data_IF_258451911491
#
_entry.id   IF_258451911491
#
_cell.length_a   1.000
_cell.length_b   1.000
_cell.length_c   1.000
_cell.angle_alpha   90.00
_cell.angle_beta   90.00
_cell.angle_gamma   90.00
#
_symmetry.space_group_name_H-M   'P 1'
#
loop_
_entity.id
_entity.type
_entity.pdbx_description
1 polymer ?
#
# COMPACT_ATOMS: atom_id res chain seq x y z
N UNK A 1 53.88 -51.85 -7.60
CA UNK A 1 54.18 -51.46 -8.62
C UNK A 1 54.20 -50.12 -8.05
N UNK A 2 55.43 -48.95 -7.52
CA UNK A 2 55.10 -48.33 -6.29
C UNK A 2 54.86 -46.43 -7.23
N UNK A 3 53.71 -46.16 -7.07
CA UNK A 3 53.19 -44.63 -7.70
C UNK A 3 53.84 -43.78 -7.22
N UNK A 4 54.98 -43.32 -6.01
CA UNK A 4 56.05 -42.70 -6.20
C UNK A 4 56.72 -42.97 -7.47
N UNK A 5 57.26 -44.07 -8.00
CA UNK A 5 58.07 -44.04 -9.10
C UNK A 5 57.18 -43.19 -10.55
N UNK A 6 56.15 -43.13 -10.77
CA UNK A 6 55.61 -42.41 -11.73
C UNK A 6 55.67 -40.62 -11.90
N UNK A 7 56.05 -40.31 -10.55
CA UNK A 7 55.78 -38.63 -10.30
C UNK A 7 57.68 -38.55 -10.38
N UNK A 8 57.96 -38.96 -10.40
CA UNK A 8 60.07 -38.72 -11.01
C UNK A 8 60.30 -38.33 -12.58
N UNK A 9 59.28 -38.69 -13.49
CA UNK A 9 59.15 -38.57 -14.89
C UNK A 9 58.52 -37.67 -15.37
N UNK A 10 58.16 -36.37 -14.83
CA UNK A 10 57.32 -35.09 -15.17
C UNK A 10 58.50 -34.22 -15.53
N UNK A 11 58.70 -33.99 -16.70
CA UNK A 11 59.53 -33.03 -17.16
C UNK A 11 59.30 -32.00 -16.80
N UNK A 12 60.16 -30.83 -15.72
CA UNK A 12 60.16 -29.76 -14.90
C UNK A 12 59.29 -28.58 -16.09
N UNK A 13 59.66 -28.75 -17.02
CA UNK A 13 58.89 -28.02 -18.34
C UNK A 13 57.20 -28.19 -18.07
N UNK A 14 56.74 -29.22 -17.43
CA UNK A 14 55.50 -29.70 -17.50
C UNK A 14 54.64 -29.12 -15.92
N UNK A 15 55.40 -29.43 -14.58
CA UNK A 15 55.22 -28.73 -13.56
C UNK A 15 55.21 -26.88 -13.85
N UNK A 16 55.96 -26.53 -14.54
CA UNK A 16 55.91 -24.95 -14.65
C UNK A 16 54.81 -24.55 -15.58
N UNK A 17 54.24 -25.14 -16.07
CA UNK A 17 53.32 -24.87 -17.59
C UNK A 17 51.65 -25.35 -16.26
N UNK A 18 51.98 -26.74 -15.72
CA UNK A 18 50.59 -26.28 -14.76
C UNK A 18 50.21 -25.26 -13.38
N UNK A 19 51.66 -25.10 -12.90
CA UNK A 19 51.31 -23.90 -11.80
C UNK A 19 51.15 -22.44 -12.50
N UNK A 20 51.85 -22.23 -13.19
CA UNK A 20 51.55 -21.08 -14.42
C UNK A 20 49.50 -20.87 -14.63
N UNK A 21 49.34 -22.73 -15.55
CA UNK A 21 47.67 -22.66 -15.55
C UNK A 21 47.32 -22.22 -14.23
N UNK A 22 47.34 -22.84 -13.32
CA UNK A 22 46.82 -22.86 -12.09
C UNK A 22 46.83 -21.49 -11.60
N UNK A 23 47.52 -20.95 -11.57
CA UNK A 23 47.34 -19.02 -11.25
C UNK A 23 46.68 -18.22 -12.56
N UNK A 24 46.49 -18.88 -13.15
CA UNK A 24 45.43 -18.00 -14.21
C UNK A 24 44.25 -18.61 -14.20
N UNK A 25 44.14 -19.43 -13.48
CA UNK A 25 42.79 -20.15 -13.56
C UNK A 25 41.70 -19.58 -12.36
N UNK A 26 42.70 -19.22 -10.92
CA UNK A 26 42.39 -18.71 -9.72
C UNK A 26 42.18 -17.53 -9.77
N UNK A 27 43.38 -16.93 -10.76
CA UNK A 27 42.84 -15.47 -10.77
C UNK A 27 41.51 -15.17 -11.45
N UNK A 28 41.03 -16.12 -12.35
CA UNK A 28 40.17 -15.72 -12.78
C UNK A 28 38.71 -16.18 -12.41
N UNK A 29 39.14 -17.51 -11.48
CA UNK A 29 37.96 -17.26 -10.22
C UNK A 29 37.68 -16.53 -9.21
N UNK A 30 38.68 -16.02 -8.73
CA UNK A 30 38.92 -14.65 -8.18
C UNK A 30 38.03 -13.30 -8.30
N UNK A 31 38.18 -12.93 -9.73
CA UNK A 31 37.73 -11.74 -10.82
C UNK A 31 36.46 -12.12 -11.18
N UNK A 32 35.91 -13.83 -11.14
CA UNK A 32 34.46 -13.93 -11.20
C UNK A 32 33.71 -13.18 -9.88
N UNK A 33 34.80 -14.18 -8.78
CA UNK A 33 33.59 -14.03 -7.57
C UNK A 33 33.44 -12.43 -6.82
N UNK A 34 34.79 -11.44 -7.68
CA UNK A 34 34.53 -10.16 -7.07
C UNK A 34 33.81 -9.63 -7.81
N UNK A 35 33.28 -9.87 -9.16
CA UNK A 35 32.25 -9.21 -9.96
C UNK A 35 31.00 -9.58 -9.72
N UNK A 36 30.35 -10.73 -9.39
CA UNK A 36 29.87 -11.17 -8.19
C UNK A 36 29.24 -10.55 -7.14
N UNK A 37 30.20 -10.12 -6.56
CA UNK A 37 30.38 -9.59 -5.01
C UNK A 37 29.61 -7.94 -5.45
N UNK A 38 30.34 -7.45 -6.40
CA UNK A 38 30.25 -6.30 -7.09
C UNK A 38 28.92 -5.78 -7.55
N UNK A 39 28.11 -6.78 -8.16
CA UNK A 39 26.54 -6.70 -8.82
C UNK A 39 25.49 -6.91 -7.65
N UNK A 40 25.89 -7.42 -6.27
CA UNK A 40 25.47 -7.75 -5.46
C UNK A 40 25.60 -6.67 -4.36
N UNK A 41 26.13 -6.04 -4.23
CA UNK A 41 26.46 -4.81 -3.44
C UNK A 41 25.70 -3.16 -4.47
N UNK A 42 25.48 -3.33 -5.69
CA UNK A 42 24.96 -2.67 -6.60
C UNK A 42 23.22 -2.56 -6.49
N UNK A 43 22.75 -4.25 -6.49
CA UNK A 43 21.45 -4.34 -6.54
C UNK A 43 20.74 -3.98 -5.22
N UNK A 44 21.36 -3.81 -3.90
CA UNK A 44 20.97 -3.45 -2.45
C UNK A 44 21.04 -1.66 -2.39
N UNK A 45 20.78 -0.92 -3.44
CA UNK A 45 20.61 0.50 -3.32
C UNK A 45 19.09 0.59 -3.55
N UNK A 46 18.29 -0.04 -4.41
CA UNK A 46 17.07 -0.12 -5.21
C UNK A 46 16.10 0.04 -4.11
N UNK A 47 16.43 -0.47 -2.68
CA UNK A 47 15.03 -0.60 -1.52
C UNK A 47 15.43 0.17 -0.38
N UNK A 48 15.55 1.21 -0.16
CA UNK A 48 16.42 2.08 0.80
C UNK A 48 14.68 1.89 1.62
N UNK A 49 15.02 1.25 2.47
CA UNK A 49 13.54 0.45 3.16
C UNK A 49 13.52 1.82 4.24
N UNK A 50 12.17 2.25 3.78
CA UNK A 50 11.61 3.73 4.39
C UNK A 50 12.12 3.72 6.30
N UNK A 51 12.17 4.70 6.96
CA UNK A 51 12.56 4.24 8.76
C UNK A 51 11.05 4.38 8.91
N UNK A 52 10.65 3.65 10.07
CA UNK A 52 9.54 3.86 10.86
C UNK A 52 9.06 5.47 11.31
N UNK A 53 10.22 5.92 11.44
CA UNK A 53 10.17 7.74 11.77
C UNK A 53 9.85 8.29 10.58
N UNK A 54 10.88 8.02 9.71
CA UNK A 54 10.42 9.18 8.30
C UNK A 54 8.75 8.71 7.75
N UNK A 55 8.39 7.05 7.93
CA UNK A 55 7.02 7.15 7.42
C UNK A 55 6.07 7.97 8.17
N UNK A 56 6.32 8.01 9.74
CA UNK A 56 5.41 9.08 10.82
C UNK A 56 5.76 10.47 10.32
N UNK A 57 6.50 10.67 9.87
CA UNK A 57 6.40 12.90 9.98
C UNK A 57 5.99 11.90 8.24
N UNK A 58 5.56 11.09 7.62
CA UNK A 58 5.25 11.53 5.92
C UNK A 58 3.62 11.43 6.25
N UNK A 59 3.41 10.61 7.19
CA UNK A 59 1.47 10.34 8.04
C UNK A 59 1.14 11.37 8.56
N UNK A 60 2.01 12.37 9.13
CA UNK A 60 1.68 13.71 9.76
C UNK A 60 1.57 14.46 9.07
N UNK A 61 1.95 15.02 8.27
CA UNK A 61 2.43 15.66 7.22
C UNK A 61 1.26 15.31 5.79
N UNK A 62 1.12 14.09 5.20
CA UNK A 62 0.32 13.92 4.38
C UNK A 62 -0.82 13.21 4.13
N UNK A 63 -0.80 12.20 5.51
CA UNK A 63 -1.68 11.36 6.09
C UNK A 63 -3.49 11.79 6.19
N UNK A 64 -4.43 11.47 5.12
CA UNK A 64 -5.43 12.55 5.60
C UNK A 64 -6.62 11.96 4.54
N UNK A 65 -7.31 12.80 4.53
CA UNK A 65 -8.76 12.84 3.08
C UNK A 65 -7.73 13.83 2.72
N UNK A 66 -8.68 14.14 1.30
CA UNK A 66 -8.26 14.52 -0.28
C UNK A 66 -9.34 15.26 -0.74
N UNK A 67 -10.08 16.31 -0.77
CA UNK A 67 -11.21 16.11 -1.08
C UNK A 67 -11.36 17.37 -2.65
N UNK A 68 -11.57 17.24 -3.29
CA UNK A 68 -11.90 17.27 -4.42
C UNK A 68 -13.31 17.86 -4.96
N UNK A 69 -13.72 17.53 -4.22
CA UNK A 69 -15.39 18.33 -4.12
C UNK A 69 -16.07 18.87 -3.08
N UNK A 70 -15.65 19.86 -2.22
CA UNK A 70 -16.29 20.67 -0.87
C UNK A 70 -17.71 20.41 -0.77
N UNK A 71 -18.60 20.35 -1.57
CA UNK A 71 -20.36 20.21 -1.86
C UNK A 71 -20.58 19.37 -2.09
N UNK A 72 -20.03 18.29 -2.48
CA UNK A 72 -20.57 16.83 -2.65
C UNK A 72 -20.00 15.98 -1.61
N UNK A 73 -18.60 16.23 -1.01
CA UNK A 73 -18.02 15.75 0.40
C UNK A 73 -19.58 15.97 1.66
N UNK A 74 -19.66 16.95 1.67
CA UNK A 74 -20.58 17.79 2.71
C UNK A 74 -22.79 17.12 2.15
N UNK A 75 -22.37 17.01 1.12
CA UNK A 75 -24.03 16.26 0.40
C UNK A 75 -23.81 14.68 1.55
N UNK A 76 -22.71 14.34 1.07
CA UNK A 76 -22.50 12.39 1.43
C UNK A 76 -22.39 12.52 2.93
N UNK A 77 -21.83 13.72 3.50
CA UNK A 77 -21.61 13.35 4.79
C UNK A 77 -23.12 13.72 5.39
N UNK A 78 -24.04 14.40 4.99
CA UNK A 78 -25.36 14.58 5.96
C UNK A 78 -25.91 13.42 5.06
N UNK A 79 -25.98 12.44 3.69
CA UNK A 79 -26.77 11.80 3.35
C UNK A 79 -26.56 10.09 3.90
N UNK A 80 -25.26 9.94 4.13
CA UNK A 80 -24.70 9.14 5.14
C UNK A 80 -24.82 9.21 6.70
N UNK A 81 -25.12 10.47 7.53
CA UNK A 81 -25.47 10.54 8.30
C UNK A 81 -26.87 10.20 8.59
N UNK A 82 -27.53 11.00 8.14
CA UNK A 82 -29.00 10.01 8.24
C UNK A 82 -29.71 8.82 7.52
N UNK A 83 -29.07 8.09 6.68
CA UNK A 83 -29.05 6.70 6.06
C UNK A 83 -28.58 5.91 7.85
N UNK A 84 -27.31 5.73 8.59
CA UNK A 84 -26.62 6.00 9.55
C UNK A 84 -28.12 5.72 10.94
N UNK A 85 -28.32 6.72 10.93
CA UNK A 85 -29.71 6.98 12.37
C UNK A 85 -30.63 6.47 11.96
N UNK A 86 -31.29 5.93 10.50
CA UNK A 86 -32.30 5.42 10.48
C UNK A 86 -31.72 3.85 10.77
N UNK A 87 -30.68 3.35 9.99
CA UNK A 87 -30.48 2.25 10.43
C UNK A 87 -29.99 1.79 11.90
N UNK A 88 -29.72 2.80 12.75
CA UNK A 88 -29.87 3.06 13.91
C UNK A 88 -31.08 2.34 14.87
N UNK A 89 -32.04 3.17 14.26
CA UNK A 89 -33.38 3.59 14.98
C UNK A 89 -34.27 2.01 14.43
N UNK A 90 -33.88 1.06 12.91
CA UNK A 90 -34.57 0.14 12.74
C UNK A 90 -34.32 -1.45 13.43
N UNK A 91 -35.47 -1.90 13.95
CA UNK A 91 -35.77 -3.07 14.82
C UNK A 91 -35.16 -4.32 13.77
N UNK A 92 -33.90 -4.61 13.59
CA UNK A 92 -33.57 -5.75 12.35
C UNK A 92 -34.14 -7.11 13.52
N UNK A 93 -34.25 -8.06 12.38
CA UNK A 93 -34.64 -9.85 12.41
C UNK A 93 -33.05 -10.10 13.87
N UNK A 94 -33.38 -10.41 15.32
CA UNK A 94 -32.48 -10.70 15.80
C UNK A 94 -32.15 -12.25 14.92
N UNK A 95 -30.53 -12.29 15.16
CA UNK A 95 -30.00 -13.33 14.34
C UNK A 95 -29.18 -14.54 15.73
N UNK A 96 -29.31 -13.79 16.96
CA UNK A 96 -28.65 -14.66 18.36
C UNK A 96 -27.35 -13.95 18.04
N UNK A 97 -26.72 -13.67 19.85
CA UNK A 97 -25.50 -13.46 19.80
C UNK A 97 -25.12 -11.80 19.73
N UNK A 98 -26.55 -11.02 19.80
CA UNK A 98 -26.50 -10.07 20.04
C UNK A 98 -26.27 -8.71 18.29
N UNK A 99 -26.12 -10.18 16.90
CA UNK A 99 -26.35 -9.64 16.26
C UNK A 99 -27.87 -9.54 15.45
N UNK A 100 -28.27 -8.20 14.73
CA UNK A 100 -29.77 -8.22 13.64
C UNK A 100 -28.90 -7.91 12.63
N UNK A 101 -29.85 -8.87 11.73
CA UNK A 101 -30.09 -8.43 10.51
C UNK A 101 -30.89 -7.15 10.14
N UNK A 102 -30.86 -6.28 9.77
CA UNK A 102 -31.51 -4.88 9.00
C UNK A 102 -31.68 -5.02 7.40
N UNK A 103 -33.06 -4.77 7.59
CA UNK A 103 -33.12 -4.27 5.94
C UNK A 103 -32.89 -3.06 5.25
N UNK A 104 -31.70 -2.80 4.41
CA UNK A 104 -31.45 -1.93 3.80
C UNK A 104 -32.10 -0.96 2.91
N UNK A 105 -33.21 -1.62 2.17
CA UNK A 105 -34.31 -1.81 1.16
C UNK A 105 -34.96 -0.05 1.79
N UNK A 106 -35.51 -0.04 3.09
CA UNK A 106 -35.97 0.88 2.96
C UNK A 106 -35.16 2.36 3.35
N UNK A 107 -34.00 1.94 4.15
CA UNK A 107 -32.49 3.34 4.02
C UNK A 107 -32.60 3.65 2.66
N UNK A 108 -32.50 2.73 1.36
CA UNK A 108 -31.94 3.31 0.03
C UNK A 108 -33.47 3.95 -0.28
N UNK A 109 -34.47 3.24 -0.43
CA UNK A 109 -35.93 4.00 -0.86
C UNK A 109 -36.03 5.80 0.26
N UNK A 110 -35.58 5.77 1.52
CA UNK A 110 -35.80 6.80 2.08
C UNK A 110 -34.71 8.03 1.86
N UNK A 111 -33.46 7.04 1.92
CA UNK A 111 -32.39 8.04 1.64
C UNK A 111 -31.43 7.47 0.44
N UNK A 112 -32.00 7.62 -0.48
CA UNK A 112 -31.34 7.00 -2.03
C UNK A 112 -29.36 7.76 -2.02
N UNK A 113 -28.41 7.11 -2.41
CA UNK A 113 -27.55 7.58 -2.61
C UNK A 113 -26.82 7.81 -3.92
N UNK A 114 -27.55 9.68 -4.11
CA UNK A 114 -27.71 10.08 -5.17
C UNK A 114 -27.66 11.51 -4.85
N UNK A 115 -26.57 11.92 -5.52
CA UNK A 115 -26.12 13.43 -5.17
C UNK A 115 -26.93 14.51 -6.11
N UNK A 116 -26.96 15.66 -5.75
CA UNK A 116 -27.61 17.24 -6.24
C UNK A 116 -27.70 17.02 -7.93
N UNK A 117 -26.48 16.48 -8.35
CA UNK A 117 -25.93 16.47 -9.71
C UNK A 117 -26.95 15.44 -10.36
N UNK A 118 -27.66 14.39 -10.09
CA UNK A 118 -28.47 13.15 -10.27
C UNK A 118 -27.56 11.81 -10.16
N UNK A 119 -26.20 12.13 -9.88
CA UNK A 119 -25.30 10.83 -10.07
C UNK A 119 -25.66 10.26 -8.95
N UNK A 120 -25.40 8.96 -8.72
CA UNK A 120 -25.27 7.69 -7.82
C UNK A 120 -24.29 7.28 -7.28
N UNK A 121 -23.56 8.34 -6.15
CA UNK A 121 -22.43 7.88 -5.27
C UNK A 121 -21.95 6.96 -4.64
N UNK A 122 -20.70 6.56 -4.33
CA UNK A 122 -20.12 5.25 -3.70
C UNK A 122 -19.07 5.68 -2.64
N UNK A 123 -19.34 4.78 -1.35
CA UNK A 123 -18.36 5.28 -0.60
C UNK A 123 -17.36 4.14 0.10
N UNK A 124 -17.76 3.04 -1.40
CA UNK A 124 -16.93 1.63 -1.21
C UNK A 124 -16.85 0.95 -2.64
N UNK A 125 -15.18 1.13 -2.86
CA UNK A 125 -15.10 0.51 -4.59
C UNK A 125 -15.82 -0.71 -4.52
N UNK A 126 -16.03 -1.70 -3.92
CA UNK A 126 -16.09 -2.83 -3.72
C UNK A 126 -17.86 -2.67 -3.83
N UNK A 127 -18.47 -1.78 -3.29
CA UNK A 127 -19.97 -1.56 -3.91
C UNK A 127 -19.74 -1.55 -5.55
N UNK A 128 -19.46 -0.93 -5.56
CA UNK A 128 -19.02 -0.04 -6.91
C UNK A 128 -18.49 -1.12 -8.05
N UNK A 129 -18.01 -1.60 -7.51
CA UNK A 129 -17.51 -3.25 -8.83
C UNK A 129 -18.42 -4.05 -8.93
N UNK A 130 -19.06 -4.46 -7.55
CA UNK A 130 -20.41 -5.57 -7.44
C UNK A 130 -21.63 -4.95 -8.70
N UNK A 131 -22.16 -3.46 -8.02
CA UNK A 131 -23.08 -2.99 -9.01
C UNK A 131 -22.99 -2.79 -10.16
N UNK A 132 -21.95 -2.53 -10.54
CA UNK A 132 -21.31 -1.94 -11.90
C UNK A 132 -20.84 -3.07 -13.14
N UNK A 133 -20.14 -4.34 -12.52
CA UNK A 133 -18.93 -5.29 -12.51
C UNK A 133 -17.62 -4.96 -13.34
N UNK A 134 -17.69 -3.16 -13.06
CA UNK A 134 -16.13 -2.01 -14.05
C UNK A 134 -15.36 -2.33 -12.35
N UNK A 135 -14.04 -2.03 -12.62
CA UNK A 135 -13.01 -1.77 -11.66
C UNK A 135 -13.53 0.02 -11.28
N UNK A 136 -13.00 0.09 -10.02
CA UNK A 136 -12.76 1.09 -9.66
C UNK A 136 -11.62 1.91 -9.51
N UNK A 137 -11.13 2.23 -10.40
CA UNK A 137 -9.87 2.95 -11.04
C UNK A 137 -9.82 4.58 -10.81
N UNK A 138 -8.73 4.86 -9.19
CA UNK A 138 -8.54 6.19 -9.70
C UNK A 138 -7.94 6.66 -10.51
N UNK A 139 -8.27 7.77 -11.62
CA UNK A 139 -7.99 8.25 -12.68
C UNK A 139 -6.65 9.45 -12.42
N UNK A 140 -5.36 9.33 -13.06
CA UNK A 140 -4.09 10.07 -12.97
C UNK A 140 -4.01 11.21 -12.49
N UNK A 141 -4.78 11.71 -13.40
CA UNK A 141 -5.37 13.40 -13.04
C UNK A 141 -5.43 14.11 -11.45
N UNK A 142 -6.17 12.73 -10.80
CA UNK A 142 -6.02 13.23 -9.24
C UNK A 142 -5.50 12.71 -8.52
N UNK A 143 -4.43 11.41 -8.97
CA UNK A 143 -3.03 11.13 -8.20
C UNK A 143 -1.85 12.21 -8.56
N UNK A 144 -1.74 12.86 -9.72
CA UNK A 144 -0.88 13.82 -9.71
C UNK A 144 -1.32 15.27 -9.00
N UNK A 145 -2.11 15.94 -8.51
CA UNK A 145 -2.23 16.94 -8.03
C UNK A 145 -2.21 16.38 -6.31
N UNK A 146 -1.79 15.11 -5.84
CA UNK A 146 -1.69 14.43 -4.30
C UNK A 146 -0.02 14.44 -4.74
N UNK A 147 0.41 14.13 -5.55
CA UNK A 147 1.85 14.17 -6.14
C UNK A 147 2.28 15.67 -6.05
N UNK A 148 1.36 16.75 -6.65
CA UNK A 148 1.81 17.88 -6.47
C UNK A 148 1.90 18.77 -4.89
N UNK A 149 1.24 17.99 -4.42
CA UNK A 149 1.41 18.20 -3.03
C UNK A 149 2.50 17.79 -2.36
N UNK A 150 2.67 16.91 -2.29
CA UNK A 150 3.40 15.87 -1.63
C UNK A 150 5.12 15.94 -1.67
N UNK A 151 4.85 16.32 -3.48
CA UNK A 151 6.45 16.33 -4.28
C UNK A 151 6.63 14.57 -4.63
N UNK A 152 7.33 14.42 -5.84
CA UNK A 152 7.41 13.11 -6.59
C UNK A 152 8.14 12.01 -5.19
N UNK A 153 9.27 12.64 -4.82
CA UNK A 153 10.39 11.87 -3.81
C UNK A 153 9.59 11.11 -2.88
N UNK A 154 8.49 12.23 -1.79
CA UNK A 154 7.93 11.91 -0.75
C UNK A 154 6.12 10.87 -1.30
N UNK A 155 6.48 10.77 -2.09
CA UNK A 155 4.74 9.90 -2.95
C UNK A 155 5.55 8.90 -3.15
N UNK A 156 6.60 8.72 -3.72
CA UNK A 156 7.45 7.03 -4.02
C UNK A 156 7.78 6.44 -2.94
N UNK A 157 8.33 7.24 -2.06
CA UNK A 157 8.55 6.90 -0.55
C UNK A 157 7.22 6.08 0.03
N UNK A 158 6.18 7.05 -0.18
CA UNK A 158 4.98 6.13 0.45
C UNK A 158 4.33 4.84 -0.10
N UNK A 159 3.68 4.33 0.94
CA UNK A 159 3.84 2.26 0.95
C UNK A 159 3.12 2.04 0.51
N UNK A 160 1.79 3.21 0.69
CA UNK A 160 0.59 2.92 0.77
C UNK A 160 -0.10 4.55 -0.78
N UNK A 161 -1.35 3.52 -0.98
CA UNK A 161 -1.89 4.22 -2.21
C UNK A 161 -3.02 5.30 -1.76
N UNK A 162 -3.20 5.99 -2.42
CA UNK A 162 -4.91 6.46 -2.16
C UNK A 162 -5.77 5.96 -2.57
N UNK A 163 -6.81 5.46 -1.63
CA UNK A 163 -7.94 4.79 -2.00
C UNK A 163 -8.95 5.94 -1.99
N UNK A 164 -10.16 5.41 -2.46
CA UNK A 164 -11.62 5.65 -2.78
C UNK A 164 -12.31 5.77 -1.65
N UNK A 165 -12.73 7.13 -1.14
CA UNK A 165 -13.62 6.84 -0.40
C UNK A 165 -15.09 7.17 -0.50
N UNK A 166 -15.22 8.58 -1.63
CA UNK A 166 -16.14 9.06 -1.90
C UNK A 166 -16.39 9.64 -3.44
N UNK A 167 -16.82 8.94 -3.68
CA UNK A 167 -17.08 9.15 -5.54
C UNK A 167 -18.06 8.38 -6.61
N UNK A 168 -18.44 9.47 -7.62
CA UNK A 168 -18.94 9.05 -8.59
C UNK A 168 -18.54 8.72 -10.14
N UNK A 169 -19.38 7.58 -10.12
CA UNK A 169 -19.40 8.02 -12.44
C UNK A 169 -20.10 8.96 -13.24
N UNK A 170 -18.96 9.18 -13.94
CA UNK A 170 -19.62 10.01 -14.89
C UNK A 170 -18.24 9.71 -16.46
N UNK A 171 -19.38 9.54 -17.30
CA UNK A 171 -19.10 9.26 -18.71
C UNK A 171 -18.16 8.27 -18.48
N UNK A 172 -18.37 7.31 -17.90
CA UNK A 172 -17.45 5.69 -17.77
C UNK A 172 -16.22 6.25 -17.10
N UNK A 173 -15.94 7.23 -15.99
CA UNK A 173 -14.90 7.61 -15.65
C UNK A 173 -15.06 7.97 -14.13
N UNK A 174 -14.29 7.68 -13.08
CA UNK A 174 -14.62 7.54 -11.67
C UNK A 174 -13.95 9.20 -11.45
N UNK A 175 -15.32 9.38 -11.57
CA UNK A 175 -14.78 11.26 -10.28
C UNK A 175 -15.10 11.21 -8.73
N UNK A 176 -13.31 11.41 -8.10
CA UNK A 176 -13.28 11.33 -6.58
C UNK A 176 -13.67 12.72 -6.36
N UNK A 177 -14.59 12.58 -5.39
CA UNK A 177 -15.13 13.22 -4.43
C UNK A 177 -13.92 13.47 -3.08
N UNK A 178 -13.46 12.47 -2.61
CA UNK A 178 -13.06 12.56 -1.36
C UNK A 178 -11.80 11.19 -1.45
N UNK A 179 -10.60 11.30 -1.24
CA UNK A 179 -9.76 10.30 -1.17
C UNK A 179 -8.73 10.00 0.41
N UNK A 180 -8.62 9.35 0.45
CA UNK A 180 -8.13 8.99 1.42
C UNK A 180 -5.99 8.10 1.62
N UNK A 181 -5.51 9.08 2.12
CA UNK A 181 -4.23 8.29 2.33
C UNK A 181 -4.15 8.08 3.93
N UNK A 182 -3.20 6.37 4.20
CA UNK A 182 -3.48 6.08 5.63
C UNK A 182 -1.42 5.79 5.23
N UNK A 183 -1.10 5.47 6.57
CA UNK A 183 0.35 4.88 6.51
C UNK A 183 0.22 3.59 7.26
N UNK A 184 0.76 2.73 7.19
CA UNK A 184 1.19 1.59 7.68
C UNK A 184 2.74 1.14 7.25
N UNK A 185 3.07 0.30 8.64
CA UNK A 185 4.34 -0.27 8.82
C UNK A 185 4.36 -1.64 9.81
N UNK A 186 5.17 -2.21 9.88
CA UNK A 186 4.96 -3.90 10.05
C UNK A 186 6.06 -3.77 11.14
N UNK A 187 5.19 -4.19 12.34
CA UNK A 187 6.35 -4.50 13.46
C UNK A 187 6.79 -5.91 14.02
N UNK A 188 7.94 -6.49 14.02
CA UNK A 188 7.68 -7.88 14.43
C UNK A 188 7.96 -7.68 15.67
N UNK A 189 7.20 -8.89 16.82
CA UNK A 189 6.88 -9.07 17.85
C UNK A 189 7.62 -10.39 17.73
N UNK A 190 7.93 -10.98 18.70
CA UNK A 190 8.91 -11.85 19.10
C UNK A 190 8.34 -12.59 20.33
N UNK A 191 7.84 -14.18 20.43
CA UNK A 191 7.15 -14.70 21.28
C UNK A 191 6.49 -16.37 20.86
N UNK A 192 5.74 -16.59 21.61
CA UNK A 192 5.03 -18.05 21.04
C UNK A 192 4.13 -17.57 20.28
N UNK A 193 3.58 -17.74 19.14
CA UNK A 193 2.61 -17.75 18.74
C UNK A 193 1.68 -18.94 17.35
N UNK A 194 0.71 -18.73 17.74
CA UNK A 194 -0.19 -19.98 16.76
C UNK A 194 -1.66 -20.69 17.42
N UNK A 195 -2.02 -21.19 16.78
CA UNK A 195 -2.96 -22.12 17.18
C UNK A 195 -2.76 -23.43 16.52
N UNK A 196 -3.89 -24.15 17.06
CA UNK A 196 -3.89 -25.99 16.65
C UNK A 196 -3.92 -25.83 15.31
N UNK A 197 -4.27 -25.02 14.51
CA UNK A 197 -4.69 -24.51 13.10
C UNK A 197 -3.47 -24.49 12.35
N UNK A 198 -2.84 -23.70 12.85
CA UNK A 198 -1.31 -23.11 12.25
C UNK A 198 -0.26 -23.06 12.45
N UNK A 199 -0.19 -24.30 13.43
CA UNK A 199 1.32 -24.08 13.98
C UNK A 199 1.65 -23.16 14.95
N UNK A 200 3.11 -23.60 15.84
CA UNK A 200 3.35 -22.84 16.62
C UNK A 200 4.85 -21.66 15.86
N UNK A 201 4.49 -20.60 15.83
CA UNK A 201 5.65 -19.84 15.32
C UNK A 201 6.32 -18.67 16.30
N UNK A 202 7.72 -18.36 15.83
CA UNK A 202 8.07 -17.48 17.44
C UNK A 202 8.50 -16.44 16.96
N UNK A 203 7.72 -15.64 15.66
CA UNK A 203 7.86 -14.38 15.25
C UNK A 203 6.57 -13.86 14.33
N UNK A 204 5.79 -12.99 15.05
CA UNK A 204 4.86 -12.39 14.49
C UNK A 204 4.95 -10.93 14.02
N UNK A 205 3.94 -10.30 12.78
CA UNK A 205 4.07 -9.05 12.20
C UNK A 205 2.98 -8.86 12.57
N UNK A 206 2.54 -7.39 13.49
CA UNK A 206 1.98 -6.98 13.79
C UNK A 206 1.36 -5.65 13.20
N UNK A 207 0.72 -5.43 12.11
CA UNK A 207 0.08 -4.10 11.27
C UNK A 207 -0.09 -2.84 12.02
N UNK A 208 0.84 -2.21 12.55
CA UNK A 208 0.48 -0.84 12.60
C UNK A 208 -0.14 0.32 12.10
N UNK A 209 -1.52 0.59 12.17
CA UNK A 209 -1.71 2.01 11.66
C UNK A 209 -1.19 3.59 11.95
N UNK A 210 -0.76 3.90 11.06
CA UNK A 210 -0.85 5.56 11.14
C UNK A 210 -2.29 6.49 11.26
N UNK A 211 -2.49 7.27 11.95
CA UNK A 211 -3.23 7.74 11.16
C UNK A 211 -2.81 9.29 11.11
N UNK A 212 -2.92 10.28 9.72
CA UNK A 212 -2.91 11.20 9.60
C UNK A 212 -3.37 12.08 10.05
N UNK A 213 -4.92 12.39 9.55
CA UNK A 213 -6.05 13.24 10.11
C UNK A 213 -5.48 14.90 9.93
N UNK A 214 -5.12 14.69 9.11
CA UNK A 214 -5.02 16.00 7.99
C UNK A 214 -6.01 15.86 7.19
N UNK A 215 -6.60 17.12 6.50
CA UNK A 215 -8.01 17.35 5.64
C UNK A 215 -7.77 18.20 4.73
N UNK A 216 -7.31 17.85 3.57
CA UNK A 216 -6.84 18.52 2.40
C UNK A 216 -7.80 19.45 0.99
N UNK A 217 -7.91 20.62 1.26
CA UNK A 217 -9.39 20.73 -0.07
C UNK A 217 -8.70 21.53 -1.30
N UNK A 218 -9.10 20.64 -2.28
CA UNK A 218 -8.69 21.65 -3.58
C UNK A 218 -9.57 22.75 -3.46
N UNK A 219 -8.38 23.44 -3.45
CA UNK A 219 -9.14 25.42 -4.29
C UNK A 219 -8.09 25.70 -4.82
N UNK A 220 -8.32 26.23 -5.91
CA UNK A 220 -8.18 26.58 -7.50
C UNK A 220 -6.80 26.06 -7.85
N UNK A 221 -7.40 24.79 -7.81
CA UNK A 221 -6.31 23.79 -8.52
C UNK A 221 -5.21 23.24 -7.54
N UNK A 222 -5.03 23.68 -6.49
CA UNK A 222 -3.92 23.29 -5.12
C UNK A 222 -4.76 22.55 -4.06
N UNK A 223 -3.86 21.98 -3.58
CA UNK A 223 -5.11 21.54 -2.17
C UNK A 223 -4.51 22.58 -0.96
N UNK A 224 -5.25 22.58 -0.51
CA UNK A 224 -4.52 23.71 1.12
C UNK A 224 -5.55 22.65 1.95
N UNK A 225 -4.28 22.99 3.07
CA UNK A 225 -4.63 21.94 4.23
C UNK A 225 -5.82 23.04 5.25
N UNK A 226 -6.86 21.88 5.34
CA UNK A 226 -8.23 22.73 6.40
C UNK A 226 -7.02 23.14 7.62
N UNK A 227 -7.32 24.20 8.08
CA UNK A 227 -6.93 24.45 9.32
C UNK A 227 -8.03 23.33 10.54
N UNK A 228 -7.54 22.85 11.46
CA UNK A 228 -8.55 21.70 12.24
C UNK A 228 -9.67 23.05 13.05
N UNK A 229 -10.92 22.95 13.10
CA UNK A 229 -12.05 23.89 13.80
C UNK A 229 -11.19 23.32 15.65
N UNK A 230 -10.64 24.00 15.99
CA UNK A 230 -11.14 24.09 17.42
C UNK A 230 -12.33 23.67 18.28
#
# INVERSE_FOLDING_TARGET
MNFLALLCKIPRFLIVYFKNLFMKFTAFILLLLTSIFLIACSANQTNKKISNSELENLAKQYGGVYIFDEKFEKEIEKIESERKELRKNTKGKDLGGGLYAINTKLVDEKFPQTLSNGKRYYTSWIDYERDTGKKAEIPEKYISKIKELMGNDNYKKSPNRPILVGFYEDNNQIVPIELSMSYTYYKTKYGLFGDEGMGIRFKDKERIFIPGGNKFILTNNKFIKANKDK
#
